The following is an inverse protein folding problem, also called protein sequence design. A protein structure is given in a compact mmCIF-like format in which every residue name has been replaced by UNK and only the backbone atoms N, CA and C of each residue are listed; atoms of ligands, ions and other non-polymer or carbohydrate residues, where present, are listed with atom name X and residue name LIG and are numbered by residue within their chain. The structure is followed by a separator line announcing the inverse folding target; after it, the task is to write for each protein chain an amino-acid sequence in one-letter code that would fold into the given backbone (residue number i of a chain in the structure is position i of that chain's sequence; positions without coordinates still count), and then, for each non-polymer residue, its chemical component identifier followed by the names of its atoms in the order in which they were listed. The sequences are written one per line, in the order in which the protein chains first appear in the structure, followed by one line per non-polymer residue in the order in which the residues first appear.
data_IF_115733762543
#
_entry.id   IF_115733762543
#
_cell.length_a   1.000
_cell.length_b   1.000
_cell.length_c   1.000
_cell.angle_alpha   90.00
_cell.angle_beta   90.00
_cell.angle_gamma   90.00
#
_symmetry.space_group_name_H-M   'P 1'
#
loop_
_entity.id
_entity.type
_entity.pdbx_description
1 polymer ?
#
# COMPACT_ATOMS: atom_id res chain seq x y z
N UNK A 1 16.95 -7.10 0.28
CA UNK A 1 17.90 -5.93 1.13
C UNK A 1 16.58 -5.53 1.82
N UNK A 2 16.88 -5.63 3.62
CA UNK A 2 15.80 -5.14 4.25
C UNK A 2 16.40 -3.63 4.35
N UNK A 3 15.13 -2.80 4.52
CA UNK A 3 15.03 -1.29 4.49
C UNK A 3 15.98 -1.11 5.69
N UNK A 4 16.75 -0.79 5.39
CA UNK A 4 17.30 0.43 6.44
C UNK A 4 17.01 1.71 6.71
N UNK A 5 16.07 2.06 7.75
CA UNK A 5 15.62 2.90 8.51
C UNK A 5 16.38 3.62 10.07
N UNK A 6 16.04 4.93 9.54
CA UNK A 6 16.47 5.57 11.07
C UNK A 6 15.07 5.37 11.88
N UNK A 7 15.51 5.08 13.16
CA UNK A 7 14.31 4.97 14.37
C UNK A 7 13.44 5.28 14.61
N UNK A 8 12.59 4.89 15.57
CA UNK A 8 11.29 5.33 15.59
C UNK A 8 11.22 6.80 15.15
N UNK A 9 10.22 7.19 14.59
CA UNK A 9 9.85 8.54 14.47
C UNK A 9 8.84 9.05 15.31
N UNK A 10 8.90 9.70 15.82
CA UNK A 10 8.35 10.53 16.22
C UNK A 10 7.88 11.80 15.76
N UNK A 11 7.29 12.96 16.98
CA UNK A 11 7.00 13.93 16.13
C UNK A 11 7.26 14.81 17.39
N UNK A 12 8.51 16.23 16.84
CA UNK A 12 8.95 17.20 18.26
C UNK A 12 7.33 17.94 18.67
N UNK A 13 7.45 17.86 19.84
CA UNK A 13 6.85 18.72 20.90
C UNK A 13 7.68 19.92 20.90
N UNK A 14 6.93 21.40 21.27
CA UNK A 14 7.52 22.79 21.38
C UNK A 14 8.78 22.39 22.64
N UNK A 15 7.95 21.75 23.53
CA UNK A 15 9.27 21.07 24.59
C UNK A 15 10.41 20.38 24.48
N UNK A 16 10.48 19.65 23.67
CA UNK A 16 10.99 18.16 23.51
C UNK A 16 11.98 19.33 22.70
N UNK A 17 12.50 20.20 22.19
CA UNK A 17 13.27 20.90 21.12
C UNK A 17 14.70 21.59 21.56
N UNK A 18 14.51 22.00 23.07
CA UNK A 18 15.35 22.43 23.34
C UNK A 18 16.31 21.16 24.60
N UNK A 19 15.78 20.50 24.88
CA UNK A 19 15.94 19.17 25.41
C UNK A 19 16.40 18.26 24.03
N UNK A 20 16.46 18.08 23.22
CA UNK A 20 16.63 17.11 22.21
C UNK A 20 18.46 16.91 21.98
N UNK A 21 18.52 15.63 21.76
CA UNK A 21 20.46 15.45 21.51
C UNK A 21 20.21 16.10 19.39
N UNK A 22 21.81 17.00 19.65
CA UNK A 22 21.80 17.69 18.50
C UNK A 22 22.07 17.10 16.94
N UNK A 23 21.52 17.11 16.34
CA UNK A 23 21.19 16.00 15.00
C UNK A 23 21.71 17.02 13.42
N UNK A 24 22.29 16.33 12.82
CA UNK A 24 22.72 16.58 11.87
C UNK A 24 22.51 16.72 10.00
N UNK A 25 20.68 16.56 10.40
CA UNK A 25 20.09 16.59 8.90
C UNK A 25 19.40 18.37 8.89
N UNK A 26 19.99 19.20 9.74
CA UNK A 26 19.27 20.52 9.48
C UNK A 26 18.63 20.49 10.92
N UNK A 27 17.97 22.35 10.70
CA UNK A 27 17.32 22.89 11.52
C UNK A 27 16.18 22.24 12.29
N UNK A 28 15.59 21.71 13.14
CA UNK A 28 14.02 21.39 13.30
C UNK A 28 13.26 22.73 13.87
N UNK A 29 11.85 22.53 13.82
CA UNK A 29 10.75 23.13 14.75
C UNK A 29 9.96 21.79 15.10
N UNK A 30 8.97 22.18 15.58
CA UNK A 30 7.61 21.55 16.63
C UNK A 30 6.76 21.56 15.51
N UNK A 31 6.95 20.09 15.07
CA UNK A 31 6.48 18.93 14.34
C UNK A 31 6.68 18.62 13.12
N UNK A 32 7.91 18.41 12.95
CA UNK A 32 9.31 17.98 12.35
C UNK A 32 9.29 16.53 12.97
N UNK A 33 9.72 15.94 12.55
CA UNK A 33 10.15 14.34 12.57
C UNK A 33 11.40 14.47 14.12
N UNK A 34 11.26 13.92 15.03
CA UNK A 34 12.23 13.36 15.97
C UNK A 34 12.71 11.61 16.06
N UNK A 35 13.95 11.89 15.56
CA UNK A 35 14.80 10.56 15.26
C UNK A 35 15.13 10.01 16.85
N UNK A 36 15.26 8.64 17.14
CA UNK A 36 16.50 8.27 18.06
C UNK A 36 17.55 7.98 17.97
N UNK A 37 18.48 8.09 18.98
CA UNK A 37 19.72 7.70 18.76
C UNK A 37 19.75 6.26 19.25
N UNK A 38 20.60 5.74 18.17
CA UNK A 38 20.23 3.92 18.13
C UNK A 38 21.59 3.29 18.79
N UNK A 39 22.84 4.08 18.30
CA UNK A 39 24.32 3.55 18.44
C UNK A 39 24.20 4.52 19.70
N UNK A 40 23.76 5.12 20.61
CA UNK A 40 24.17 5.41 21.68
C UNK A 40 24.90 7.15 21.84
N UNK A 41 25.44 7.27 20.86
CA UNK A 41 26.61 8.29 20.95
C UNK A 41 25.82 9.97 21.17
N UNK A 42 25.03 10.02 21.25
CA UNK A 42 24.17 11.24 21.33
C UNK A 42 24.81 12.25 20.97
N UNK A 43 24.49 11.82 19.40
CA UNK A 43 24.30 12.45 18.06
C UNK A 43 23.51 11.84 17.32
N UNK A 44 22.28 12.42 16.72
CA UNK A 44 21.47 11.99 15.35
C UNK A 44 22.00 11.73 14.10
N UNK A 45 22.92 11.16 13.50
CA UNK A 45 23.00 10.93 12.10
C UNK A 45 23.15 9.91 11.43
N UNK A 46 23.64 9.59 10.32
CA UNK A 46 23.59 8.30 9.48
C UNK A 46 23.93 7.02 10.21
N UNK A 47 24.58 7.16 11.33
CA UNK A 47 24.79 5.85 11.88
C UNK A 47 24.09 5.41 12.95
N UNK A 48 22.83 6.04 13.06
CA UNK A 48 21.80 5.45 13.46
C UNK A 48 20.80 4.58 12.67
N UNK A 49 20.86 4.61 11.41
CA UNK A 49 20.91 3.44 10.72
C UNK A 49 20.31 2.21 11.07
N UNK A 50 19.09 1.42 11.17
CA UNK A 50 18.94 -0.09 11.76
C UNK A 50 17.96 -0.44 10.62
N UNK A 51 18.29 -1.83 10.48
CA UNK A 51 17.56 -2.45 9.63
C UNK A 51 15.91 -2.71 10.41
N UNK A 52 15.19 -2.49 9.21
CA UNK A 52 13.60 -2.56 9.32
C UNK A 52 13.08 -2.96 8.58
N UNK A 53 11.71 -3.39 8.99
CA UNK A 53 10.82 -4.07 7.96
C UNK A 53 11.56 -5.15 6.84
N UNK A 54 10.63 -5.26 6.10
CA UNK A 54 11.04 -6.21 4.79
C UNK A 54 11.51 -5.73 3.49
N UNK A 55 12.05 -6.55 2.56
CA UNK A 55 12.37 -6.14 1.78
C UNK A 55 11.51 -5.37 0.71
N UNK A 56 11.81 -4.14 0.26
CA UNK A 56 10.97 -2.89 -0.33
C UNK A 56 11.28 -3.60 -2.01
N UNK A 57 11.56 -4.24 -2.61
CA UNK A 57 11.75 -4.37 -3.95
C UNK A 57 11.23 -5.44 -4.57
N UNK A 58 11.20 -6.06 -3.61
CA UNK A 58 10.29 -7.71 -3.95
C UNK A 58 9.69 -8.32 -2.30
N UNK A 59 8.28 -8.64 -2.68
CA UNK A 59 7.70 -9.50 -1.67
C UNK A 59 8.64 -10.78 -1.26
N UNK A 60 9.02 -11.30 0.40
CA UNK A 60 9.29 -12.75 0.23
C UNK A 60 8.70 -14.02 -0.04
N UNK A 61 7.11 -13.90 0.53
CA UNK A 61 6.33 -14.30 0.39
C UNK A 61 4.95 -14.12 -0.92
N UNK A 62 5.38 -14.77 -1.77
CA UNK A 62 3.65 -15.20 -2.75
C UNK A 62 3.07 -16.11 -2.26
N UNK A 63 2.07 -16.22 -2.67
CA UNK A 63 0.57 -17.41 -2.51
C UNK A 63 -0.43 -16.93 -2.91
N UNK A 64 -1.15 -17.86 -3.72
CA UNK A 64 -2.13 -18.01 -4.31
C UNK A 64 -2.94 -19.08 -4.29
N UNK A 65 -4.78 -19.02 -3.71
CA UNK A 65 -5.27 -20.26 -3.97
C UNK A 65 -6.65 -20.20 -5.01
N UNK A 66 -6.58 -21.32 -5.18
CA UNK A 66 -8.27 -21.07 -5.69
C UNK A 66 -9.56 -21.99 -4.98
N UNK A 67 -10.59 -21.09 -5.16
CA UNK A 67 -11.88 -22.25 -4.59
C UNK A 67 -12.76 -21.91 -5.99
N UNK A 68 -13.24 -23.53 -6.02
CA UNK A 68 -14.26 -23.64 -7.23
C UNK A 68 -15.68 -24.87 -6.85
N UNK A 69 -16.75 -24.74 -7.10
CA UNK A 69 -17.67 -25.22 -6.97
C UNK A 69 -18.95 -25.43 -8.07
N UNK A 70 -19.47 -26.97 -8.41
CA UNK A 70 -20.15 -27.12 -9.12
C UNK A 70 -21.49 -27.80 -9.16
N UNK A 71 -22.55 -27.51 -9.38
CA UNK A 71 -23.88 -27.85 -8.90
C UNK A 71 -24.67 -27.61 -9.92
N UNK A 72 -25.11 -29.09 -10.51
CA UNK A 72 -26.31 -28.95 -11.62
C UNK A 72 -26.41 -27.72 -12.93
N UNK A 73 -24.90 -27.99 -13.16
CA UNK A 73 -24.52 -26.69 -14.18
C UNK A 73 -24.44 -25.55 -13.52
N UNK A 74 -24.65 -25.57 -12.07
CA UNK A 74 -24.46 -23.60 -11.66
C UNK A 74 -22.79 -23.65 -10.83
N UNK A 75 -22.32 -23.23 -11.51
CA UNK A 75 -20.66 -23.36 -10.73
C UNK A 75 -20.50 -21.73 -10.67
N UNK A 76 -19.84 -21.40 -9.38
CA UNK A 76 -18.69 -20.47 -8.89
C UNK A 76 -17.00 -21.04 -8.99
N UNK A 77 -15.99 -19.85 -9.17
CA UNK A 77 -14.91 -20.35 -9.17
C UNK A 77 -14.24 -18.58 -8.46
N UNK A 78 -12.95 -18.66 -7.75
CA UNK A 78 -12.73 -17.29 -6.95
C UNK A 78 -11.37 -17.76 -6.91
N UNK A 79 -10.79 -16.43 -7.13
CA UNK A 79 -8.88 -17.02 -7.18
C UNK A 79 -8.22 -15.86 -6.77
N UNK A 80 -7.62 -16.54 -6.02
CA UNK A 80 -6.89 -15.11 -5.02
C UNK A 80 -5.60 -15.30 -5.16
N UNK A 81 -4.76 -13.86 -4.80
CA UNK A 81 -3.30 -14.25 -5.39
C UNK A 81 -2.89 -12.90 -4.05
N UNK A 82 -2.23 -13.47 -3.03
CA UNK A 82 -1.60 -12.34 -2.30
C UNK A 82 0.51 -12.30 -2.19
N UNK A 83 0.63 -11.27 -1.39
CA UNK A 83 1.68 -11.30 -1.46
C UNK A 83 2.35 -11.12 0.51
N UNK A 84 3.16 -11.02 1.20
CA UNK A 84 3.99 -11.15 2.45
C UNK A 84 5.15 -10.33 2.49
N UNK A 85 4.98 -10.25 4.00
CA UNK A 85 6.65 -9.96 4.42
C UNK A 85 7.34 -8.38 3.09
N UNK A 86 6.74 -7.70 3.02
CA UNK A 86 6.49 -6.72 1.93
C UNK A 86 6.66 -5.36 2.43
N UNK A 87 7.91 -4.61 2.45
CA UNK A 87 7.37 -3.31 2.88
C UNK A 87 7.67 -2.31 1.96
N UNK A 88 6.54 -0.91 1.60
CA UNK A 88 6.80 0.24 1.17
C UNK A 88 7.39 1.02 1.99
N UNK A 89 7.92 1.99 1.00
CA UNK A 89 8.76 3.06 1.36
C UNK A 89 7.68 4.27 0.82
N UNK A 90 7.02 4.97 1.83
CA UNK A 90 5.75 6.33 1.86
C UNK A 90 6.90 7.35 0.94
N UNK A 91 7.06 7.48 -0.25
CA UNK A 91 7.88 8.33 -0.68
C UNK A 91 6.69 9.14 -2.30
N UNK A 92 7.30 10.05 -2.97
CA UNK A 92 6.42 10.61 -4.04
C UNK A 92 5.06 11.91 -3.49
N UNK A 93 4.99 12.71 -4.17
CA UNK A 93 4.40 13.88 -4.35
C UNK A 93 2.82 13.57 -3.34
N UNK A 94 2.40 12.38 -3.29
CA UNK A 94 1.16 11.60 -2.44
C UNK A 94 1.22 12.07 -1.11
N UNK A 95 2.03 11.61 -0.37
CA UNK A 95 2.78 11.30 0.91
C UNK A 95 3.59 12.77 1.23
N UNK A 96 4.89 12.99 0.43
CA UNK A 96 5.55 13.86 0.89
C UNK A 96 4.97 15.15 -0.50
N UNK A 97 4.12 15.94 0.36
CA UNK A 97 3.43 17.62 -0.13
C UNK A 97 4.61 18.13 0.03
N UNK A 98 4.08 19.39 -0.98
CA UNK A 98 5.05 20.72 -1.43
C UNK A 98 6.79 20.64 -1.65
N UNK A 99 7.58 19.42 -1.70
CA UNK A 99 8.46 19.31 -2.15
C UNK A 99 8.74 19.48 -3.65
N UNK A 100 9.35 20.12 -4.28
CA UNK A 100 9.94 20.68 -5.66
C UNK A 100 8.15 21.22 -6.50
N UNK A 101 7.62 22.00 -5.35
CA UNK A 101 6.27 23.21 -5.64
C UNK A 101 5.08 22.04 -6.20
N UNK A 102 5.01 20.61 -5.53
CA UNK A 102 4.10 20.01 -5.71
C UNK A 102 2.72 20.55 -4.86
N UNK A 103 1.64 19.79 -5.23
CA UNK A 103 0.75 19.96 -4.63
C UNK A 103 0.34 18.80 -3.56
N UNK A 104 -0.68 18.98 -2.71
CA UNK A 104 -1.21 18.57 -1.10
C UNK A 104 -2.09 17.19 -1.12
N UNK A 105 -2.44 15.93 -1.11
CA UNK A 105 -3.11 15.03 -0.87
C UNK A 105 -3.99 15.47 0.10
N UNK A 106 -5.26 15.23 0.07
CA UNK A 106 -6.35 16.05 1.26
C UNK A 106 -6.10 14.66 2.46
N UNK A 107 -5.93 13.56 2.07
CA UNK A 107 -5.45 12.40 3.07
C UNK A 107 -4.14 13.15 3.68
N UNK A 108 -2.60 13.38 3.56
CA UNK A 108 -2.00 13.95 4.35
C UNK A 108 -2.70 15.50 4.92
N UNK A 109 -3.00 16.09 4.30
CA UNK A 109 -3.31 17.38 4.72
C UNK A 109 -4.29 17.14 6.00
N UNK A 110 -5.36 16.22 6.06
CA UNK A 110 -6.13 15.93 7.56
C UNK A 110 -5.49 15.33 8.54
N UNK A 111 -4.22 14.84 7.81
CA UNK A 111 -3.82 13.63 9.08
C UNK A 111 -2.05 14.37 9.00
N UNK A 112 -1.90 15.93 9.10
CA UNK A 112 -0.79 16.28 9.19
C UNK A 112 -0.66 17.33 10.95
N UNK A 113 0.55 17.34 11.71
CA UNK A 113 0.35 17.62 12.47
C UNK A 113 -0.04 19.34 12.47
N UNK A 114 -0.87 19.73 13.57
CA UNK A 114 -0.71 21.26 13.86
C UNK A 114 -0.48 21.19 15.52
N UNK A 115 -0.55 21.98 16.34
CA UNK A 115 -0.92 22.29 17.06
C UNK A 115 -1.34 21.85 18.08
N UNK A 116 -2.89 21.46 17.40
CA UNK A 116 -4.10 21.21 17.94
C UNK A 116 -4.13 19.76 18.03
N UNK A 117 -2.85 19.22 16.87
CA UNK A 117 -2.98 17.16 16.79
C UNK A 117 -2.01 17.20 16.84
N UNK A 118 -1.04 17.24 18.01
CA UNK A 118 -0.03 16.83 18.17
C UNK A 118 0.33 15.19 17.70
N UNK A 119 -0.17 14.45 18.12
CA UNK A 119 -0.15 12.68 17.60
C UNK A 119 -0.26 12.74 16.26
N UNK A 120 -0.47 13.52 15.03
CA UNK A 120 -0.73 13.48 13.89
C UNK A 120 0.41 12.19 13.18
N UNK A 121 -0.03 11.51 12.17
CA UNK A 121 1.10 11.02 11.15
C UNK A 121 1.74 11.42 10.45
N UNK A 122 1.59 12.70 10.10
CA UNK A 122 2.42 13.08 9.10
C UNK A 122 3.14 14.61 9.50
N UNK A 123 4.33 15.01 9.91
CA UNK A 123 5.20 16.38 10.05
C UNK A 123 4.03 17.18 9.37
N UNK A 124 4.40 18.67 10.13
CA UNK A 124 4.09 20.07 10.01
C UNK A 124 4.29 19.84 7.79
N UNK A 125 2.98 20.77 7.52
CA UNK A 125 3.49 20.98 6.38
C UNK A 125 4.31 22.64 6.42
N UNK A 126 5.02 22.40 5.38
CA UNK A 126 6.05 23.53 4.94
C UNK A 126 6.33 23.91 3.47
N UNK A 127 6.71 24.92 2.65
CA UNK A 127 7.06 25.26 1.77
C UNK A 127 8.85 25.20 1.80
N UNK A 128 9.12 25.11 2.45
CA UNK A 128 10.70 25.15 2.67
C UNK A 128 11.22 23.75 2.55
N UNK A 129 12.33 23.17 2.21
CA UNK A 129 12.74 21.81 2.23
C UNK A 129 13.08 21.59 3.56
N UNK A 130 12.48 20.73 3.89
CA UNK A 130 13.37 19.87 5.51
C UNK A 130 13.99 18.82 5.65
N UNK A 131 14.85 18.60 4.98
CA UNK A 131 16.03 17.79 4.64
C UNK A 131 15.88 16.63 6.05
N UNK A 132 15.85 16.93 7.22
CA UNK A 132 15.51 16.27 8.37
C UNK A 132 14.17 15.53 8.23
N UNK A 133 12.95 15.96 7.72
CA UNK A 133 11.25 15.31 7.49
C UNK A 133 11.42 14.62 6.08
N UNK A 134 12.54 14.39 5.87
CA UNK A 134 12.72 13.58 3.81
C UNK A 134 13.89 12.31 4.11
N UNK A 135 14.10 11.91 5.56
CA UNK A 135 14.84 11.33 6.01
C UNK A 135 14.02 9.26 5.60
N UNK A 136 14.52 8.68 5.61
CA UNK A 136 13.93 7.57 5.50
C UNK A 136 14.15 7.22 6.87
N UNK A 137 12.61 6.49 7.45
CA UNK A 137 12.51 6.31 8.66
C UNK A 137 11.07 5.63 9.12
N UNK A 138 10.61 4.79 10.15
CA UNK A 138 9.39 3.80 10.50
C UNK A 138 8.48 4.67 9.96
N UNK A 139 8.80 6.37 9.78
CA UNK A 139 7.20 7.27 10.07
C UNK A 139 6.96 6.77 8.75
N UNK A 140 7.67 6.66 7.69
CA UNK A 140 7.54 6.23 6.06
C UNK A 140 7.63 4.63 5.24
N UNK A 141 7.59 3.96 6.74
CA UNK A 141 7.36 2.93 6.10
C UNK A 141 5.77 2.14 6.49
N UNK A 142 5.62 1.20 5.22
CA UNK A 142 4.42 0.64 5.47
C UNK A 142 4.25 -0.56 5.13
N UNK A 143 3.46 -1.35 5.60
CA UNK A 143 3.27 -2.72 5.05
C UNK A 143 2.51 -2.76 4.28
N UNK A 144 3.10 -3.19 3.10
CA UNK A 144 2.63 -3.64 1.55
C UNK A 144 2.20 -5.04 1.29
N UNK A 145 2.13 -5.86 1.88
CA UNK A 145 1.55 -7.19 1.96
C UNK A 145 0.14 -6.86 1.61
N UNK A 146 -0.51 -8.12 0.71
CA UNK A 146 -2.01 -7.65 0.57
C UNK A 146 -2.35 -9.31 0.24
N UNK A 147 -3.82 -9.28 0.04
CA UNK A 147 -4.44 -10.37 -0.39
C UNK A 147 -5.71 -9.97 -1.96
N UNK A 148 -5.68 -10.18 -2.97
CA UNK A 148 -6.56 -9.78 -3.72
C UNK A 148 -7.60 -10.85 -4.36
N UNK A 149 -8.42 -10.75 -4.62
CA UNK A 149 -9.48 -11.31 -5.57
C UNK A 149 -9.48 -11.26 -7.28
N UNK A 150 -8.82 -11.95 -7.25
CA UNK A 150 -7.91 -11.80 -8.83
C UNK A 150 -8.85 -11.88 -9.85
N UNK A 151 -9.55 -13.43 -9.27
CA UNK A 151 -10.89 -13.40 -10.46
C UNK A 151 -12.34 -14.11 -9.64
N UNK A 152 -13.37 -13.75 -10.24
CA UNK A 152 -14.46 -14.37 -9.59
C UNK A 152 -15.82 -14.56 -10.46
N UNK A 153 -16.07 -15.75 -10.93
CA UNK A 153 -16.51 -15.98 -11.84
C UNK A 153 -18.09 -16.59 -11.24
N UNK A 154 -19.01 -16.68 -11.70
CA UNK A 154 -20.38 -17.28 -11.64
C UNK A 154 -20.71 -17.52 -13.07
N UNK A 155 -21.08 -18.98 -13.43
CA UNK A 155 -21.24 -19.07 -14.60
C UNK A 155 -22.66 -20.43 -14.36
N UNK A 156 -23.55 -20.61 -15.24
CA UNK A 156 -24.52 -21.49 -15.79
C UNK A 156 -23.98 -22.39 -17.21
N UNK A 157 -23.92 -23.26 -16.99
CA UNK A 157 -23.92 -24.70 -18.27
C UNK A 157 -25.14 -24.80 -18.56
N UNK A 158 -25.49 -24.67 -19.98
CA UNK A 158 -27.00 -24.45 -20.51
C UNK A 158 -27.25 -26.59 -20.43
N UNK A 159 -28.47 -27.20 -20.04
CA UNK A 159 -28.24 -28.60 -20.25
C UNK A 159 -28.30 -29.27 -21.85
N UNK A 160 -27.88 -30.06 -21.96
CA UNK A 160 -27.22 -30.47 -23.56
C UNK A 160 -28.96 -31.07 -24.06
N UNK A 161 -30.08 -31.12 -23.53
CA UNK A 161 -31.57 -31.27 -24.09
C UNK A 161 -31.83 -29.80 -24.66
N UNK A 162 -31.23 -28.44 -24.83
CA UNK A 162 -31.44 -27.38 -24.97
C UNK A 162 -30.65 -26.80 -26.30
N UNK A 163 -29.72 -27.86 -26.46
CA UNK A 163 -28.87 -27.53 -27.54
C UNK A 163 -28.26 -28.52 -28.15
N UNK A 164 -28.89 -29.24 -28.31
CA UNK A 164 -28.94 -30.84 -29.25
C UNK A 164 -30.14 -30.10 -30.76
N UNK A 165 -31.06 -29.43 -30.18
CA UNK A 165 -31.69 -28.32 -31.64
C UNK A 165 -30.46 -27.98 -32.63
N UNK A 166 -29.34 -27.06 -32.19
CA UNK A 166 -28.96 -26.05 -32.64
C UNK A 166 -27.20 -26.69 -32.52
N UNK A 167 -26.95 -27.69 -33.01
CA UNK A 167 -25.67 -28.38 -33.35
C UNK A 167 -24.61 -28.47 -32.41
N UNK A 168 -25.17 -27.97 -31.31
CA UNK A 168 -23.96 -27.37 -30.58
C UNK A 168 -23.85 -27.49 -28.88
N UNK A 169 -22.78 -28.15 -28.94
CA UNK A 169 -22.25 -29.37 -28.01
C UNK A 169 -21.83 -28.87 -26.80
N UNK A 170 -21.77 -27.97 -26.48
CA UNK A 170 -22.12 -27.07 -25.25
C UNK A 170 -22.28 -25.95 -24.82
N UNK A 171 -22.92 -25.18 -24.13
CA UNK A 171 -23.16 -23.83 -23.55
C UNK A 171 -22.75 -23.31 -22.70
N UNK A 172 -22.20 -22.22 -21.85
CA UNK A 172 -21.87 -21.37 -20.52
C UNK A 172 -21.91 -19.67 -20.93
N UNK A 173 -22.77 -19.83 -19.89
CA UNK A 173 -22.98 -18.45 -19.82
C UNK A 173 -22.30 -17.72 -18.44
N UNK A 174 -21.62 -16.47 -18.55
CA UNK A 174 -20.91 -16.41 -17.33
C UNK A 174 -21.27 -15.16 -16.96
N UNK A 175 -20.97 -14.89 -15.61
CA UNK A 175 -20.38 -13.12 -15.44
C UNK A 175 -19.00 -13.24 -14.22
N UNK A 176 -17.82 -12.31 -14.85
CA UNK A 176 -17.18 -12.48 -14.32
C UNK A 176 -16.59 -11.26 -13.79
N UNK A 177 -16.07 -11.18 -12.71
CA UNK A 177 -14.92 -9.80 -11.52
C UNK A 177 -14.01 -10.27 -11.90
N UNK A 178 -13.16 -8.97 -12.13
CA UNK A 178 -11.62 -8.35 -12.19
C UNK A 178 -11.14 -8.42 -11.05
N UNK A 179 -10.01 -7.86 -10.60
CA UNK A 179 -9.58 -7.37 -9.25
C UNK A 179 -10.67 -6.78 -8.12
N UNK A 180 -11.72 -7.55 -7.58
CA UNK A 180 -13.19 -6.71 -7.43
C UNK A 180 -12.44 -6.17 -5.97
N UNK A 181 -11.94 -7.27 -5.20
CA UNK A 181 -11.30 -6.64 -4.04
C UNK A 181 -10.05 -6.80 -3.37
N UNK A 182 -9.42 -5.88 -2.79
CA UNK A 182 -8.03 -5.68 -1.91
C UNK A 182 -7.87 -5.45 -0.97
N UNK A 183 -7.55 -6.56 0.16
CA UNK A 183 -7.31 -6.54 1.81
C UNK A 183 -5.78 -6.12 1.64
N UNK A 184 -5.47 -5.08 2.55
CA UNK A 184 -3.90 -4.55 2.57
C UNK A 184 -4.40 -3.49 3.60
N UNK A 185 -2.92 -3.19 4.15
CA UNK A 185 -2.73 -1.80 5.05
C UNK A 185 -1.99 -0.44 4.69
N UNK A 186 -2.29 -0.22 3.32
CA UNK A 186 -1.64 1.14 2.58
C UNK A 186 -3.12 1.36 2.37
N UNK A 187 -3.29 2.80 3.22
CA UNK A 187 -3.77 3.74 3.24
C UNK A 187 -4.45 4.52 1.67
N UNK A 188 -4.91 4.47 0.95
CA UNK A 188 -5.37 5.46 -0.24
C UNK A 188 -4.65 5.17 -1.30
N UNK A 189 -3.96 4.03 -1.26
CA UNK A 189 -3.00 3.22 -2.97
C UNK A 189 -3.03 2.13 -2.81
N UNK A 190 -3.09 1.36 -4.13
CA UNK A 190 -2.68 0.27 -4.72
C UNK A 190 -1.66 -0.17 -4.53
N UNK A 191 -1.64 -1.08 -3.10
CA UNK A 191 -0.09 -2.13 -3.08
C UNK A 191 0.28 -2.17 -4.03
N UNK A 192 -0.42 -2.50 -5.22
CA UNK A 192 0.83 -2.67 -6.36
C UNK A 192 1.43 -1.69 -7.56
N UNK A 193 0.33 -0.75 -7.21
CA UNK A 193 0.88 0.41 -7.99
C UNK A 193 1.44 1.52 -7.10
N UNK A 194 2.12 1.19 -6.29
CA UNK A 194 2.95 2.63 -5.51
C UNK A 194 3.72 3.57 -6.52
N UNK A 195 3.86 4.67 -6.00
CA UNK A 195 4.61 5.49 -6.59
C UNK A 195 4.53 6.26 -8.10
N UNK A 196 3.07 6.90 -7.76
CA UNK A 196 2.35 7.27 -8.93
C UNK A 196 1.84 6.62 -10.15
N UNK A 197 2.27 5.18 -10.34
CA UNK A 197 1.57 4.56 -10.78
C UNK A 197 -0.18 4.50 -11.08
N UNK A 198 -0.30 4.04 -12.34
CA UNK A 198 -1.76 3.76 -12.12
C UNK A 198 -2.53 2.68 -11.82
N UNK A 199 -3.84 2.56 -10.36
CA UNK A 199 -4.09 1.56 -9.93
C UNK A 199 -5.04 0.32 -10.91
N UNK A 200 -4.93 -0.93 -10.64
CA UNK A 200 -5.47 -1.57 -10.91
C UNK A 200 -6.93 -1.49 -10.91
N UNK A 201 -7.74 -1.80 -12.06
CA UNK A 201 -9.36 -1.34 -12.44
C UNK A 201 -9.89 -2.37 -12.42
N UNK A 202 -10.54 -2.23 -11.67
CA UNK A 202 -12.29 -3.64 -11.28
C UNK A 202 -13.22 -3.46 -12.12
N UNK A 203 -13.26 -4.81 -13.09
CA UNK A 203 -13.77 -4.77 -14.34
C UNK A 203 -14.65 -6.09 -13.86
N UNK A 204 -15.87 -5.92 -14.79
CA UNK A 204 -17.24 -7.11 -14.37
C UNK A 204 -17.13 -7.41 -15.89
N UNK A 205 -17.16 -8.67 -16.34
CA UNK A 205 -17.40 -9.18 -17.96
C UNK A 205 -18.86 -10.02 -17.73
N UNK A 206 -19.61 -10.03 -18.93
CA UNK A 206 -20.61 -11.13 -19.12
C UNK A 206 -20.30 -11.38 -20.12
N UNK A 207 -20.83 -13.06 -20.45
CA UNK A 207 -19.64 -13.63 -21.56
C UNK A 207 -20.93 -14.66 -21.90
N UNK A 208 -20.91 -15.55 -23.25
CA UNK A 208 -21.31 -16.54 -23.63
C UNK A 208 -20.36 -17.39 -24.70
N UNK A 209 -19.82 -18.85 -23.91
CA UNK A 209 -19.03 -19.59 -24.67
C UNK A 209 -19.96 -20.63 -24.62
N UNK A 210 -19.66 -20.92 -26.51
CA UNK A 210 -20.28 -21.79 -27.23
C UNK A 210 -19.25 -22.74 -27.38
N UNK A 211 -19.84 -24.30 -27.91
CA UNK A 211 -18.88 -25.07 -28.39
C UNK A 211 -19.50 -25.82 -29.17
N UNK A 212 -18.63 -26.28 -30.50
CA UNK A 212 -19.62 -26.99 -31.30
C UNK A 212 -18.77 -28.50 -31.80
#
# INVERSE_FOLDING_TARGET
DLVRSRGLGDVYKRQDIDNSLPQQFGPVKAGDIKYKDMNGDKVINSDDRVAMGYNSTCPEIYYSFSLGLEWKGLGFSAQFQGVGNYTAILSGTYYRPLVDNTTISNYVYRNRWTPETPNARFPRLTTETVDNNLQTSSLWLADRSFLKLRNCEVYYKLPSSWLNRFWVKNAKVYVRGVDLLCFDSIDQLDPEAMNNSYPATRSIHVGLSVGF
#
